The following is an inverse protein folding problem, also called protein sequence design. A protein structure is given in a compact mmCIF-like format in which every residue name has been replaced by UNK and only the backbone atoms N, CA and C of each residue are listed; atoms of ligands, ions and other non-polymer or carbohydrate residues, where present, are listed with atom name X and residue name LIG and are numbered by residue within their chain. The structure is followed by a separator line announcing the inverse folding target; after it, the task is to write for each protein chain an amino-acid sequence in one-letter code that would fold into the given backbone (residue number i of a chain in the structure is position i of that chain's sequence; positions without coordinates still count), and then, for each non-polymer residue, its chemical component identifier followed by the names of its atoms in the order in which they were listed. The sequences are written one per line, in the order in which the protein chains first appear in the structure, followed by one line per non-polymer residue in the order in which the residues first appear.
data_IF_366482830459
#
_entry.id   IF_366482830459
#
_cell.length_a   1.000
_cell.length_b   1.000
_cell.length_c   1.000
_cell.angle_alpha   90.00
_cell.angle_beta   90.00
_cell.angle_gamma   90.00
#
_symmetry.space_group_name_H-M   'P 1'
#
loop_
_entity.id
_entity.type
_entity.pdbx_description
1 polymer ?
#
# COMPACT_ATOMS: atom_id res chain seq x y z
N UNK A 1 41.34 0.90 -28.57
CA UNK A 1 39.88 -0.12 -28.35
C UNK A 1 38.69 0.75 -27.74
N UNK A 2 39.17 1.68 -26.51
CA UNK A 2 38.34 2.14 -25.23
C UNK A 2 37.32 3.02 -25.93
N UNK A 3 38.31 4.13 -26.57
CA UNK A 3 37.46 5.32 -27.66
C UNK A 3 36.63 4.55 -28.29
N UNK A 4 36.55 3.47 -29.05
CA UNK A 4 35.50 2.68 -29.69
C UNK A 4 34.44 2.18 -28.44
N UNK A 5 34.72 2.20 -27.53
CA UNK A 5 33.81 1.28 -26.61
C UNK A 5 32.84 2.52 -25.94
N UNK A 6 33.64 3.70 -26.02
CA UNK A 6 33.23 4.60 -25.60
C UNK A 6 32.18 5.54 -26.17
N UNK A 7 32.43 5.23 -27.29
CA UNK A 7 31.57 5.47 -28.67
C UNK A 7 29.90 4.89 -28.64
N UNK A 8 29.74 3.64 -28.17
CA UNK A 8 28.85 2.92 -28.16
C UNK A 8 27.25 3.44 -27.85
N UNK A 9 26.28 3.68 -28.45
CA UNK A 9 25.17 4.49 -27.73
C UNK A 9 23.96 3.57 -27.92
N UNK A 10 23.20 3.07 -27.01
CA UNK A 10 21.87 1.70 -27.57
C UNK A 10 20.85 3.18 -27.71
N UNK A 11 19.98 3.16 -28.50
CA UNK A 11 18.73 3.08 -29.11
C UNK A 11 17.72 2.22 -28.44
N UNK A 12 16.74 2.42 -27.69
CA UNK A 12 15.90 1.48 -27.46
C UNK A 12 14.11 1.91 -27.98
N UNK A 13 13.45 1.43 -28.79
CA UNK A 13 12.11 1.41 -29.72
C UNK A 13 11.22 0.20 -29.32
N UNK A 14 10.10 0.81 -29.03
CA UNK A 14 9.69 1.90 -28.56
C UNK A 14 10.41 1.68 -26.89
N UNK A 15 10.49 3.11 -26.08
CA UNK A 15 10.92 3.71 -25.07
C UNK A 15 9.74 3.55 -23.79
N UNK A 16 8.38 3.83 -24.16
CA UNK A 16 7.46 4.20 -23.03
C UNK A 16 6.17 3.40 -23.31
N UNK A 17 4.95 3.23 -22.69
CA UNK A 17 4.30 2.85 -23.15
C UNK A 17 3.91 1.52 -23.16
N UNK A 18 4.96 0.80 -22.81
CA UNK A 18 5.15 -0.66 -22.59
C UNK A 18 4.26 -1.25 -21.94
N UNK A 19 3.55 -3.19 -22.82
CA UNK A 19 2.91 -3.71 -22.33
C UNK A 19 3.72 -4.82 -22.12
N UNK A 20 3.18 -5.78 -21.16
CA UNK A 20 3.50 -7.31 -21.64
C UNK A 20 3.24 -7.95 -23.27
N UNK A 21 4.14 -8.64 -23.14
CA UNK A 21 3.88 -9.31 -24.93
C UNK A 21 4.46 -8.19 -26.28
N UNK A 22 4.52 -6.70 -26.01
CA UNK A 22 5.24 -6.20 -26.51
C UNK A 22 6.77 -6.10 -26.95
N UNK A 23 7.34 -5.62 -28.18
CA UNK A 23 8.71 -6.16 -28.90
C UNK A 23 9.32 -4.78 -28.65
N UNK A 24 10.14 -4.87 -28.01
CA UNK A 24 11.31 -3.79 -28.33
C UNK A 24 12.78 -4.01 -28.98
N UNK A 25 12.82 -3.04 -29.90
CA UNK A 25 14.15 -3.52 -30.71
C UNK A 25 15.09 -2.57 -30.07
N UNK A 26 16.45 -3.18 -29.70
CA UNK A 26 17.65 -2.25 -29.27
C UNK A 26 18.78 -2.54 -29.93
N UNK A 27 19.10 -1.32 -30.89
CA UNK A 27 20.15 -0.88 -31.65
C UNK A 27 21.27 -0.01 -31.29
N UNK A 28 22.35 -0.79 -31.46
CA UNK A 28 23.59 0.03 -31.20
C UNK A 28 24.24 0.89 -31.92
N UNK A 29 24.37 1.52 -31.73
CA UNK A 29 24.83 2.79 -32.81
C UNK A 29 26.90 3.22 -32.34
N UNK A 30 27.38 3.17 -32.97
CA UNK A 30 28.89 3.24 -32.63
C UNK A 30 29.14 4.35 -33.70
N UNK A 31 30.81 4.79 -33.52
CA UNK A 31 31.65 5.33 -34.84
C UNK A 31 32.61 4.75 -35.59
N UNK A 32 31.53 4.52 -36.88
CA UNK A 32 32.25 3.87 -38.03
C UNK A 32 33.70 4.00 -38.08
N UNK A 33 34.10 4.70 -37.81
CA UNK A 33 35.43 5.82 -38.46
C UNK A 33 36.33 4.89 -37.22
N UNK A 34 36.30 4.77 -35.85
CA UNK A 34 36.60 4.35 -34.81
C UNK A 34 36.74 2.70 -34.86
N UNK A 35 35.79 2.23 -35.34
CA UNK A 35 35.11 0.67 -35.52
C UNK A 35 36.77 0.83 -36.56
N UNK A 36 36.59 0.95 -37.82
CA UNK A 36 37.24 0.80 -38.42
C UNK A 36 39.02 0.95 -38.18
N UNK A 37 39.18 2.12 -37.68
CA UNK A 37 40.73 2.50 -36.79
C UNK A 37 41.35 0.93 -36.21
N UNK A 38 39.99 0.46 -35.66
CA UNK A 38 40.54 -0.43 -34.11
C UNK A 38 39.81 -1.84 -34.94
N UNK A 39 39.68 -1.65 -36.25
CA UNK A 39 39.59 -3.34 -37.12
C UNK A 39 38.45 -4.44 -36.15
N UNK A 40 37.39 -3.28 -35.59
CA UNK A 40 36.28 -3.59 -34.92
C UNK A 40 35.22 -3.86 -36.13
N UNK A 41 34.58 -5.39 -36.05
CA UNK A 41 33.09 -5.39 -37.02
C UNK A 41 32.26 -6.07 -35.96
N UNK A 42 31.59 -4.98 -35.79
CA UNK A 42 30.35 -5.69 -34.89
C UNK A 42 29.34 -6.43 -35.87
N UNK A 43 29.09 -7.38 -35.55
CA UNK A 43 28.40 -8.76 -35.90
C UNK A 43 26.56 -8.68 -35.43
N UNK A 44 26.08 -8.42 -34.17
CA UNK A 44 24.83 -7.98 -34.24
C UNK A 44 24.76 -6.51 -33.03
N UNK A 45 24.07 -5.41 -34.42
CA UNK A 45 23.96 -4.10 -33.68
C UNK A 45 22.24 -4.22 -33.26
N UNK A 46 21.90 -5.03 -33.74
CA UNK A 46 20.27 -5.10 -33.97
C UNK A 46 19.72 -6.32 -33.17
N UNK A 47 18.73 -5.97 -31.63
CA UNK A 47 18.18 -6.89 -30.58
C UNK A 47 16.70 -6.69 -30.87
N UNK A 48 15.97 -7.62 -30.89
CA UNK A 48 15.04 -7.66 -30.33
C UNK A 48 14.57 -8.47 -29.25
N UNK A 49 13.64 -7.65 -28.21
CA UNK A 49 13.13 -8.43 -27.06
C UNK A 49 11.81 -7.93 -26.55
N UNK A 50 10.77 -9.45 -26.06
CA UNK A 50 9.85 -9.19 -25.66
C UNK A 50 9.94 -8.64 -24.48
N UNK A 51 8.71 -7.89 -24.41
CA UNK A 51 8.94 -7.38 -22.66
C UNK A 51 8.19 -8.60 -22.19
N UNK A 52 8.55 -8.58 -21.09
CA UNK A 52 7.85 -9.70 -19.77
C UNK A 52 7.53 -9.15 -18.46
N UNK A 53 6.75 -9.63 -17.62
CA UNK A 53 7.31 -9.64 -16.71
C UNK A 53 7.20 -7.85 -15.83
N UNK A 54 6.24 -7.02 -16.69
CA UNK A 54 5.86 -6.51 -15.87
C UNK A 54 4.90 -6.29 -14.97
N UNK A 55 4.71 -5.44 -14.04
CA UNK A 55 4.04 -5.51 -13.37
C UNK A 55 2.64 -5.13 -13.67
N UNK A 56 1.65 -5.90 -13.17
CA UNK A 56 0.17 -5.98 -14.04
C UNK A 56 -0.94 -5.52 -12.62
N UNK A 57 -2.26 -5.12 -13.21
CA UNK A 57 -3.20 -4.95 -11.88
C UNK A 57 -3.88 -6.12 -11.58
N UNK A 58 -4.64 -6.38 -10.75
CA UNK A 58 -5.26 -7.67 -10.48
C UNK A 58 -6.69 -7.58 -10.79
N UNK A 59 -6.88 -8.53 -11.69
CA UNK A 59 -8.39 -8.48 -12.21
C UNK A 59 -9.61 -8.57 -11.83
N UNK A 60 -9.09 -9.45 -10.28
CA UNK A 60 -10.23 -10.05 -9.45
C UNK A 60 -9.49 -9.55 -8.04
N UNK A 61 -9.67 -9.81 -6.88
CA UNK A 61 -9.55 -9.47 -5.78
C UNK A 61 -9.44 -11.15 -5.35
N UNK A 62 -10.34 -12.06 -5.69
CA UNK A 62 -9.19 -13.54 -5.49
C UNK A 62 -8.47 -14.07 -6.45
N UNK A 63 -7.89 -13.11 -7.60
CA UNK A 63 -6.27 -13.54 -7.71
C UNK A 63 -5.21 -13.14 -7.12
N UNK A 64 -5.40 -12.53 -5.91
CA UNK A 64 -4.57 -11.87 -4.75
C UNK A 64 -4.17 -13.54 -3.87
N UNK A 65 -2.61 -13.67 -4.10
CA UNK A 65 -2.52 -14.67 -3.64
C UNK A 65 -2.19 -14.79 -1.81
N UNK A 66 -3.09 -15.53 -1.45
CA UNK A 66 -3.12 -15.68 0.07
C UNK A 66 -1.88 -15.91 0.82
N UNK A 67 -0.83 -16.14 0.15
CA UNK A 67 0.40 -16.30 0.79
C UNK A 67 1.27 -14.54 0.96
N UNK A 68 0.30 -14.23 -0.46
CA UNK A 68 0.94 -12.56 0.34
C UNK A 68 -0.03 -12.00 1.11
N UNK A 69 -1.27 -11.75 1.15
CA UNK A 69 -1.99 -11.69 2.41
C UNK A 69 -1.71 -11.77 3.93
N UNK A 70 -1.26 -13.27 3.76
CA UNK A 70 -0.37 -13.16 5.03
C UNK A 70 1.25 -12.28 5.33
N UNK A 71 1.62 -12.36 4.48
CA UNK A 71 2.73 -10.86 4.56
C UNK A 71 2.32 -9.75 4.60
N UNK A 72 1.22 -9.64 3.88
CA UNK A 72 0.09 -8.22 4.76
C UNK A 72 -0.18 -8.12 6.39
N UNK A 73 -0.38 -9.29 6.61
CA UNK A 73 -0.90 -9.65 8.02
C UNK A 73 0.23 -9.55 8.97
N UNK A 74 1.65 -10.01 9.05
CA UNK A 74 3.17 -9.78 9.30
C UNK A 74 3.66 -8.26 9.08
N UNK A 75 3.46 -7.34 8.25
CA UNK A 75 3.70 -6.66 7.78
C UNK A 75 2.62 -5.07 8.68
N UNK A 76 1.35 -5.87 8.74
CA UNK A 76 0.65 -4.87 9.22
C UNK A 76 1.12 -4.55 10.86
N UNK A 77 1.07 -6.49 11.42
CA UNK A 77 2.07 -6.40 13.05
C UNK A 77 2.96 -5.56 13.74
N UNK A 78 3.69 -5.56 12.41
CA UNK A 78 5.42 -5.34 12.70
C UNK A 78 4.87 -3.42 12.56
N UNK A 79 4.45 -2.78 11.92
CA UNK A 79 4.17 -1.32 11.62
C UNK A 79 3.00 -0.65 12.75
N UNK A 80 1.86 -1.44 13.39
CA UNK A 80 1.63 -1.21 14.52
C UNK A 80 2.18 -1.77 16.11
N UNK A 81 3.29 -2.90 15.74
CA UNK A 81 4.04 -2.31 16.53
C UNK A 81 5.12 -1.25 17.13
N UNK A 82 5.36 -1.32 15.84
CA UNK A 82 7.00 -0.01 16.00
C UNK A 82 6.10 1.31 16.19
N UNK A 83 4.54 1.49 15.61
CA UNK A 83 3.51 2.79 15.68
C UNK A 83 3.15 3.36 17.02
N UNK A 84 2.56 2.06 17.70
CA UNK A 84 1.96 2.15 19.19
C UNK A 84 1.19 2.78 20.07
N UNK A 85 2.87 3.34 20.67
CA UNK A 85 3.18 4.92 21.25
C UNK A 85 3.00 5.88 20.31
N UNK A 86 2.91 6.12 19.45
CA UNK A 86 2.54 7.26 19.07
C UNK A 86 1.43 7.03 18.73
N UNK A 87 0.89 6.28 18.36
CA UNK A 87 -1.02 5.64 18.07
C UNK A 87 -1.55 5.93 19.22
N UNK A 88 -1.29 5.35 20.57
CA UNK A 88 -1.69 6.04 21.69
C UNK A 88 -1.51 7.20 22.12
N UNK A 89 -0.36 8.07 21.92
CA UNK A 89 -0.21 9.39 22.59
C UNK A 89 -1.20 10.11 21.97
N UNK A 90 -1.02 10.17 20.56
CA UNK A 90 -1.82 11.01 19.43
C UNK A 90 -3.05 10.91 19.44
N UNK A 91 -3.50 9.85 18.88
CA UNK A 91 -4.81 9.46 18.43
C UNK A 91 -6.00 9.01 19.73
N UNK A 92 -5.47 8.79 21.13
CA UNK A 92 -6.27 8.95 21.90
C UNK A 92 -6.36 10.17 22.98
N UNK A 93 -5.51 11.32 22.95
CA UNK A 93 -5.43 12.74 23.46
C UNK A 93 -6.47 13.36 23.56
N UNK A 94 -7.55 12.71 22.78
CA UNK A 94 -8.89 13.60 23.36
C UNK A 94 -9.63 13.07 24.07
N UNK A 95 -9.37 11.96 24.41
CA UNK A 95 -10.03 11.05 25.50
C UNK A 95 -9.32 11.10 26.97
N UNK A 96 -8.35 11.30 26.94
CA UNK A 96 -7.33 10.54 28.09
C UNK A 96 -6.74 11.92 28.29
N UNK A 97 -7.02 12.76 29.95
CA UNK A 97 -6.25 13.73 29.95
C UNK A 97 -5.05 14.20 30.74
N UNK A 98 -4.68 12.72 31.56
CA UNK A 98 -3.70 13.19 32.60
C UNK A 98 -2.32 11.97 32.49
N UNK A 99 -2.89 10.51 31.47
CA UNK A 99 -2.22 9.24 31.82
C UNK A 99 -2.30 9.21 30.29
N UNK A 100 -1.07 8.54 30.14
CA UNK A 100 0.03 7.49 29.44
C UNK A 100 -1.42 6.61 28.80
N UNK A 101 -2.12 6.31 27.90
CA UNK A 101 -2.97 5.56 27.49
C UNK A 101 -1.95 4.31 27.58
N UNK A 102 -3.14 3.12 28.28
CA UNK A 102 -2.60 2.17 27.88
C UNK A 102 -3.37 0.74 26.97
N UNK A 103 -2.20 0.01 25.88
CA UNK A 103 -3.27 -0.71 25.12
C UNK A 103 -3.96 -1.65 26.00
N UNK A 104 -4.62 -2.11 25.62
CA UNK A 104 -5.80 -3.08 25.98
C UNK A 104 -6.07 -4.11 25.20
N UNK A 105 -6.38 -3.76 23.70
CA UNK A 105 -6.66 -4.73 22.60
C UNK A 105 -6.32 -4.00 21.52
N UNK A 106 -6.07 -4.73 20.18
CA UNK A 106 -6.14 -4.55 19.30
C UNK A 106 -6.56 -5.95 18.07
N UNK A 107 -7.88 -5.59 17.40
CA UNK A 107 -8.08 -6.36 16.41
C UNK A 107 -8.30 -6.09 15.07
N UNK A 108 -8.11 -6.89 14.24
CA UNK A 108 -8.32 -6.57 12.91
C UNK A 108 -9.91 -6.85 12.55
N UNK A 109 -10.60 -5.63 12.10
CA UNK A 109 -11.78 -5.59 11.82
C UNK A 109 -12.39 -6.02 10.31
N UNK A 110 -11.74 -5.32 9.45
CA UNK A 110 -11.59 -5.58 7.67
C UNK A 110 -10.69 -5.50 7.45
N UNK A 111 -10.74 -6.07 6.40
CA UNK A 111 -9.88 -6.16 5.14
C UNK A 111 -10.42 -5.38 3.75
N UNK A 112 -9.66 -4.60 3.08
CA UNK A 112 -10.86 -3.90 1.70
C UNK A 112 -9.56 -4.19 0.52
N UNK A 113 -10.61 -4.59 -0.40
CA UNK A 113 -9.35 -4.28 -1.62
C UNK A 113 -10.46 -3.27 -2.37
N UNK A 114 -8.98 -1.66 -3.02
CA UNK A 114 -9.77 -0.65 -3.15
C UNK A 114 -9.05 -0.87 -5.17
N UNK A 115 -10.39 -1.13 -6.20
CA UNK A 115 -9.57 -1.61 -7.16
C UNK A 115 -9.70 -0.42 -7.90
N UNK A 116 -8.69 0.84 -8.33
CA UNK A 116 -8.45 2.08 -9.40
C UNK A 116 -9.58 1.80 -10.52
N UNK A 117 -10.66 2.83 -10.74
CA UNK A 117 -11.68 2.60 -11.98
C UNK A 117 -10.21 3.20 -13.17
N UNK A 118 -9.27 4.02 -12.59
CA UNK A 118 -8.34 4.70 -13.91
C UNK A 118 -7.30 4.32 -13.76
N UNK A 119 -6.61 4.04 -14.65
CA UNK A 119 -4.88 3.86 -15.18
C UNK A 119 -4.25 4.69 -13.57
N UNK A 120 -4.53 5.95 -14.20
CA UNK A 120 -4.12 6.31 -12.55
C UNK A 120 -4.20 6.53 -11.26
N UNK A 121 -5.12 5.82 -10.79
CA UNK A 121 -5.69 5.42 -9.87
C UNK A 121 -5.00 3.97 -9.50
N UNK A 122 -4.00 3.79 -8.51
CA UNK A 122 -3.25 2.42 -8.05
C UNK A 122 -3.84 1.87 -7.24
N UNK A 123 -4.24 0.50 -7.43
CA UNK A 123 -4.71 -0.62 -6.47
C UNK A 123 -3.70 -0.78 -4.84
N UNK A 124 -5.25 -0.53 -4.15
CA UNK A 124 -5.04 -0.77 -2.58
C UNK A 124 -5.52 -1.56 -1.61
N UNK A 125 -4.51 -1.81 -0.38
CA UNK A 125 -5.26 -2.75 0.49
C UNK A 125 -4.96 -2.32 1.34
N UNK A 126 -6.43 -2.04 2.41
CA UNK A 126 -6.66 -1.38 3.38
C UNK A 126 -6.63 -2.30 4.76
N UNK A 127 -6.05 -2.48 5.70
CA UNK A 127 -6.58 -3.02 6.72
C UNK A 127 -7.14 -2.17 8.22
N UNK A 128 -7.91 -2.51 8.88
CA UNK A 128 -9.07 -1.71 9.36
C UNK A 128 -8.66 -2.65 10.74
N UNK A 129 -8.18 -1.48 11.86
CA UNK A 129 -8.17 -2.37 13.31
C UNK A 129 -8.83 -1.77 14.13
N UNK A 130 -9.64 -2.08 15.32
CA UNK A 130 -10.54 -1.49 16.55
C UNK A 130 -8.92 -1.29 17.64
N UNK A 131 -8.78 -0.34 17.73
CA UNK A 131 -7.20 -0.39 19.42
C UNK A 131 -8.20 0.25 20.00
N UNK A 132 -8.25 -0.60 21.17
CA UNK A 132 -8.88 -0.11 22.41
C UNK A 132 -7.64 0.07 23.43
N UNK A 133 -7.79 1.26 24.33
CA UNK A 133 -7.12 1.91 25.22
C UNK A 133 -8.00 2.09 26.43
N UNK A 134 -7.12 2.06 27.45
CA UNK A 134 -7.34 2.56 29.06
C UNK A 134 -6.69 3.88 29.84
N UNK A 135 -7.53 4.42 30.03
CA UNK A 135 -6.70 5.80 30.45
C UNK A 135 -7.49 6.46 31.31
N UNK A 136 -7.01 7.98 31.96
CA UNK A 136 -7.86 8.49 33.39
C UNK A 136 -8.86 9.60 32.57
N UNK A 137 -9.64 10.06 32.48
CA UNK A 137 -10.79 10.82 32.29
C UNK A 137 -11.03 11.34 33.98
N UNK A 138 -11.78 12.65 33.45
CA UNK A 138 -11.93 13.76 34.06
C UNK A 138 -13.46 13.69 34.23
N UNK A 139 -14.34 12.95 34.89
CA UNK A 139 -15.87 12.80 34.76
C UNK A 139 -17.09 13.84 35.53
N UNK A 140 -16.20 15.21 36.16
CA UNK A 140 -16.65 15.67 36.85
C UNK A 140 -16.49 17.62 36.11
N UNK A 141 -16.85 18.24 35.97
CA UNK A 141 -16.83 19.72 35.74
C UNK A 141 -16.49 20.34 36.87
N UNK A 142 -17.05 20.04 38.15
CA UNK A 142 -16.82 21.07 39.09
C UNK A 142 -16.45 20.16 40.49
N UNK A 143 -15.29 19.15 40.39
CA UNK A 143 -14.40 18.81 40.96
C UNK A 143 -13.70 17.71 39.84
N UNK A 144 -12.20 17.52 40.46
CA UNK A 144 -11.61 17.28 39.92
C UNK A 144 -11.94 15.07 40.07
N UNK A 145 -12.86 14.69 39.28
CA UNK A 145 -12.92 13.29 39.68
C UNK A 145 -12.65 12.15 38.77
N UNK A 146 -10.91 11.81 39.01
CA UNK A 146 -10.32 10.28 37.39
C UNK A 146 -11.21 9.12 37.81
N UNK A 147 -11.29 8.84 36.67
CA UNK A 147 -11.85 7.29 36.37
C UNK A 147 -11.21 6.57 35.59
N UNK A 148 -10.92 5.43 35.59
CA UNK A 148 -10.54 4.62 34.77
C UNK A 148 -11.66 4.24 33.64
N UNK A 149 -10.77 4.88 32.14
CA UNK A 149 -12.07 4.44 30.93
C UNK A 149 -11.04 3.58 29.66
N UNK A 150 -11.78 2.94 28.69
CA UNK A 150 -11.87 2.45 27.79
C UNK A 150 -12.60 3.17 26.74
N UNK A 151 -11.61 3.49 25.75
CA UNK A 151 -12.10 4.10 24.56
C UNK A 151 -11.24 3.00 23.09
N UNK A 152 -12.07 2.97 22.22
CA UNK A 152 -11.68 2.23 20.84
C UNK A 152 -11.43 3.32 19.78
N UNK A 153 -10.61 3.24 19.38
CA UNK A 153 -10.60 3.83 17.96
C UNK A 153 -10.78 2.93 16.81
N UNK A 154 -10.76 3.37 15.45
CA UNK A 154 -10.49 2.60 14.06
C UNK A 154 -9.05 3.30 13.73
N UNK A 155 -8.44 2.42 13.40
CA UNK A 155 -7.01 2.42 12.88
C UNK A 155 -6.88 1.83 11.38
N UNK A 156 -6.41 2.78 10.73
CA UNK A 156 -6.38 2.27 9.14
C UNK A 156 -5.03 1.97 8.30
N UNK A 157 -4.73 1.04 8.48
CA UNK A 157 -3.10 0.55 7.27
C UNK A 157 -3.23 0.85 5.94
N UNK A 158 -2.91 1.36 5.25
CA UNK A 158 -2.93 1.28 3.84
C UNK A 158 -1.80 0.82 2.78
N UNK A 159 -1.76 -0.18 1.91
CA UNK A 159 -0.81 -0.27 1.36
C UNK A 159 -1.58 -0.19 -0.28
N UNK A 160 -0.39 1.02 -0.70
CA UNK A 160 -0.48 1.45 -2.06
C UNK A 160 0.11 0.80 -3.45
N UNK A 161 -0.51 1.10 -4.34
CA UNK A 161 0.19 0.38 -5.67
C UNK A 161 0.85 -1.34 -5.40
N UNK A 162 -0.41 -1.64 -5.15
CA UNK A 162 -0.76 -3.50 -4.98
C UNK A 162 -1.17 -4.00 -6.45
N UNK A 163 -0.04 -5.08 -6.82
CA UNK A 163 -0.22 -5.41 -8.52
C UNK A 163 0.54 -6.75 -8.08
N UNK A 164 0.57 -7.34 -9.60
CA UNK A 164 1.13 -8.91 -9.49
C UNK A 164 2.74 -8.96 -9.36
N UNK A 165 3.77 -8.02 -9.33
CA UNK A 165 4.82 -8.30 -8.43
C UNK A 165 5.06 -8.90 -6.72
N UNK A 166 4.03 -8.19 -6.13
CA UNK A 166 3.87 -8.72 -5.08
C UNK A 166 4.47 -8.22 -4.07
N UNK A 167 5.35 -6.86 -4.66
CA UNK A 167 6.10 -6.08 -3.70
C UNK A 167 5.62 -5.07 -3.01
N UNK A 168 6.11 -4.92 -1.42
CA UNK A 168 5.23 -3.57 -0.75
C UNK A 168 6.80 -2.67 -0.82
N UNK A 169 6.65 -1.53 -1.15
CA UNK A 169 7.98 -0.43 -0.86
C UNK A 169 7.10 -0.26 0.34
N UNK A 170 8.42 0.66 1.51
CA UNK A 170 8.13 1.19 2.82
C UNK A 170 6.99 2.31 2.63
N UNK A 171 7.29 3.14 2.00
CA UNK A 171 7.14 4.52 1.35
C UNK A 171 5.61 4.29 0.68
N UNK A 172 4.63 2.94 0.67
CA UNK A 172 3.93 3.09 0.07
C UNK A 172 2.95 2.34 1.21
N UNK A 173 3.43 2.13 2.45
CA UNK A 173 2.85 1.35 3.81
C UNK A 173 2.90 2.65 4.59
N UNK A 174 1.37 3.55 4.78
CA UNK A 174 0.76 3.89 5.93
C UNK A 174 -0.14 4.04 6.91
N UNK A 175 -0.34 4.05 8.05
CA UNK A 175 -1.28 4.56 8.60
C UNK A 175 -1.98 5.55 9.41
N UNK A 176 -3.14 5.45 9.59
CA UNK A 176 -4.10 7.19 9.90
C UNK A 176 -5.18 6.37 10.78
N UNK A 177 -5.81 7.18 11.99
CA UNK A 177 -7.21 7.31 12.41
C UNK A 177 -8.52 7.29 11.38
N UNK A 178 -8.81 6.25 11.35
CA UNK A 178 -10.30 6.57 11.04
C UNK A 178 -11.22 7.54 11.64
N UNK A 179 -11.64 8.34 10.88
CA UNK A 179 -12.84 9.72 11.61
C UNK A 179 -13.77 8.79 10.77
N UNK A 180 -14.73 8.96 12.01
CA UNK A 180 -16.07 8.07 11.73
C UNK A 180 -17.16 9.11 12.70
N UNK A 181 -18.16 9.57 11.58
CA UNK A 181 -19.53 10.05 12.64
C UNK A 181 -20.07 9.17 13.42
N UNK A 182 -20.37 9.68 15.00
CA UNK A 182 -21.20 8.73 15.59
C UNK A 182 -22.27 7.80 15.42
N UNK A 183 -22.88 8.59 14.12
CA UNK A 183 -24.45 7.45 13.98
C UNK A 183 -23.39 6.43 12.60
N UNK A 184 -22.57 6.00 12.69
CA UNK A 184 -21.79 5.41 11.92
C UNK A 184 -21.15 3.72 13.25
N UNK A 185 -22.25 3.03 13.42
CA UNK A 185 -21.23 1.71 13.83
C UNK A 185 -20.35 0.45 12.84
N UNK A 186 -19.36 1.06 13.33
CA UNK A 186 -18.63 -0.11 11.70
C UNK A 186 -18.22 -1.62 12.35
N UNK A 187 -18.66 -2.25 13.62
CA UNK A 187 -18.88 -2.93 14.10
C UNK A 187 -20.13 -4.10 13.34
N UNK A 188 -20.80 -3.00 12.72
CA UNK A 188 -21.76 -3.48 11.64
C UNK A 188 -21.43 -3.45 10.26
N UNK A 189 -21.42 -4.62 9.69
CA UNK A 189 -20.66 -4.99 7.73
C UNK A 189 -21.52 -4.06 6.98
N UNK A 190 -22.88 -3.63 7.09
CA UNK A 190 -23.23 -3.48 6.06
C UNK A 190 -22.79 -1.63 6.19
N UNK A 191 -22.94 -0.91 7.66
CA UNK A 191 -22.31 0.06 8.20
C UNK A 191 -20.61 0.65 7.47
N UNK A 192 -20.13 -0.22 7.45
CA UNK A 192 -18.39 -0.90 7.51
C UNK A 192 -18.35 -0.44 5.95
N UNK A 193 -19.50 -0.91 4.85
CA UNK A 193 -19.31 -0.98 3.60
C UNK A 193 -19.68 0.36 3.13
N UNK A 194 -21.18 0.49 3.40
CA UNK A 194 -21.54 1.62 2.84
C UNK A 194 -20.61 2.80 2.96
N UNK A 195 -19.52 2.88 4.48
CA UNK A 195 -18.57 4.00 4.66
C UNK A 195 -17.46 4.12 4.08
N UNK A 196 -17.28 2.94 3.49
CA UNK A 196 -16.23 2.81 2.31
C UNK A 196 -15.96 2.69 0.92
N UNK A 197 -17.87 2.51 0.56
CA UNK A 197 -18.28 2.94 -0.68
C UNK A 197 -18.18 4.33 -0.68
N UNK A 198 -18.82 5.28 0.56
CA UNK A 198 -19.25 6.82 0.45
C UNK A 198 -17.73 7.35 0.60
N UNK A 199 -16.58 6.84 0.92
CA UNK A 199 -15.09 7.28 0.90
C UNK A 199 -14.55 7.47 -0.36
N UNK A 200 -14.69 6.63 -1.21
CA UNK A 200 -13.61 5.46 -2.21
C UNK A 200 -14.18 5.61 -3.20
N UNK A 201 -16.05 5.55 -3.44
CA UNK A 201 -16.10 4.90 -4.87
C UNK A 201 -16.12 6.21 -6.15
N UNK A 202 -15.37 7.18 -6.29
CA UNK A 202 -15.58 8.06 -6.94
C UNK A 202 -14.37 7.75 -7.34
N UNK A 203 -13.03 7.02 -7.36
CA UNK A 203 -11.98 6.82 -8.09
C UNK A 203 -11.72 5.11 -7.78
N UNK A 204 -12.45 4.36 -6.81
CA UNK A 204 -12.39 3.21 -7.16
C UNK A 204 -13.59 2.06 -6.67
N UNK A 205 -13.45 0.82 -7.21
CA UNK A 205 -14.62 -0.38 -6.70
C UNK A 205 -13.87 -0.73 -5.67
N UNK A 206 -15.32 -0.61 -4.58
CA UNK A 206 -14.54 -1.30 -3.26
C UNK A 206 -15.09 -2.72 -2.88
N UNK A 207 -14.04 -3.19 -2.61
CA UNK A 207 -14.25 -5.15 -2.52
C UNK A 207 -13.91 -5.53 -0.99
N UNK A 208 -14.79 -5.71 0.40
CA UNK A 208 -14.81 -6.11 1.44
C UNK A 208 -14.21 -7.67 1.03
N UNK A 209 -12.97 -7.57 1.86
CA UNK A 209 -12.40 -9.44 2.09
C UNK A 209 -13.07 -9.59 3.36
N UNK A 210 -13.21 -10.90 3.62
CA UNK A 210 -13.72 -11.56 5.37
C UNK A 210 -12.22 -11.38 5.60
N UNK A 211 -12.30 -11.19 7.00
CA UNK A 211 -10.81 -11.67 7.63
C UNK A 211 -11.19 -13.05 8.44
N UNK A 212 -10.24 -13.85 7.65
CA UNK A 212 -10.17 -15.25 8.53
C UNK A 212 -10.40 -15.09 10.22
N UNK A 213 -9.43 -14.06 10.74
CA UNK A 213 -9.91 -13.58 11.98
C UNK A 213 -11.36 -13.38 12.81
N UNK A 214 -12.48 -13.39 11.87
CA UNK A 214 -13.93 -13.41 12.35
C UNK A 214 -14.59 -15.05 12.35
N UNK A 215 -14.05 -16.18 11.98
CA UNK A 215 -14.59 -17.59 11.79
C UNK A 215 -14.32 -18.27 13.19
#
# INVERSE_FOLDING_TARGET
IQEFMDSINYEVKPAKKLKNGDELTITARYDETLASRYHVNPIQTVRRVKVKDLPERFADVNEIPASFLSTLDDRTRSYLNKNMEQILNEDFTSFFIRSQPELVNQKQMYRVFLDGKKSSAKDKIIDIYAITAKGEVNTSSKKETLEMKEDTIYYMITYNEINTSLRILDENVYGEKLIISESNDLTKETQFTSFMESKYKSAYEVQIMKSEANS
#
